data_IF_375929909274
#
_entry.id   IF_375929909274
#
_cell.length_a   1.000
_cell.length_b   1.000
_cell.length_c   1.000
_cell.angle_alpha   90.00
_cell.angle_beta   90.00
_cell.angle_gamma   90.00
#
_symmetry.space_group_name_H-M   'P 1'
#
loop_
_entity.id
_entity.type
_entity.pdbx_description
1 polymer ?
#
# COMPACT_ATOMS: atom_id res chain seq x y z
N UNK A 1 -24.03 9.77 -5.14
CA UNK A 1 -22.48 10.24 -5.36
C UNK A 1 -21.90 8.64 -6.04
N UNK A 2 -21.42 8.25 -7.33
CA UNK A 2 -20.98 7.36 -8.07
C UNK A 2 -19.90 7.23 -7.45
N UNK A 3 -19.54 6.25 -6.03
CA UNK A 3 -18.27 5.89 -5.63
C UNK A 3 -17.99 5.06 -7.24
N UNK A 4 -16.75 5.03 -7.92
CA UNK A 4 -16.40 4.65 -8.59
C UNK A 4 -15.49 3.81 -8.26
N UNK A 5 -15.81 2.22 -8.65
CA UNK A 5 -15.11 1.28 -8.18
C UNK A 5 -13.16 1.09 -8.65
N UNK A 6 -13.02 2.18 -9.90
CA UNK A 6 -11.90 1.79 -10.58
C UNK A 6 -10.91 2.99 -9.79
N UNK A 7 -11.26 4.17 -8.73
CA UNK A 7 -10.25 4.54 -8.00
C UNK A 7 -9.38 3.86 -7.12
N UNK A 8 -9.69 2.89 -6.81
CA UNK A 8 -8.67 1.67 -5.51
C UNK A 8 -7.64 1.36 -7.12
N UNK A 9 -7.70 1.25 -7.69
CA UNK A 9 -7.02 0.58 -9.19
C UNK A 9 -5.42 0.55 -9.21
N UNK A 10 -4.86 1.98 -8.74
CA UNK A 10 -3.60 2.05 -8.47
C UNK A 10 -2.82 1.70 -7.25
N UNK A 11 -3.53 1.48 -6.41
CA UNK A 11 -3.07 0.66 -4.77
C UNK A 11 -3.66 -0.36 -5.10
N UNK A 12 -4.40 -1.16 -6.02
CA UNK A 12 -4.59 -2.61 -5.79
C UNK A 12 -3.88 -3.14 -6.66
N UNK A 13 -3.11 -2.69 -7.51
CA UNK A 13 -2.19 -2.75 -8.86
C UNK A 13 -1.05 -2.56 -7.76
N UNK A 14 -0.59 -1.74 -7.84
CA UNK A 14 0.60 -1.97 -6.94
C UNK A 14 0.80 -3.20 -5.55
N UNK A 15 -0.16 -3.34 -5.07
CA UNK A 15 -0.65 -4.08 -3.73
C UNK A 15 -0.21 -6.08 -4.51
N UNK A 16 -0.73 -5.79 -5.50
CA UNK A 16 -0.85 -6.76 -6.20
C UNK A 16 0.61 -7.17 -6.84
N UNK A 17 1.30 -6.46 -7.99
CA UNK A 17 2.58 -6.15 -8.54
C UNK A 17 3.54 -6.51 -6.97
N UNK A 18 3.29 -5.91 -6.00
CA UNK A 18 4.53 -6.25 -5.07
C UNK A 18 4.79 -7.43 -4.61
N UNK A 19 3.31 -8.03 -3.77
CA UNK A 19 2.72 -9.39 -3.88
C UNK A 19 3.01 -10.52 -4.56
N UNK A 20 3.09 -10.55 -5.87
CA UNK A 20 3.31 -11.38 -6.95
C UNK A 20 4.91 -11.13 -7.53
N UNK A 21 5.97 -10.12 -6.57
CA UNK A 21 6.97 -10.36 -7.22
C UNK A 21 7.51 -9.52 -8.22
N UNK A 22 6.70 -9.01 -9.34
CA UNK A 22 6.42 -8.35 -10.42
C UNK A 22 7.29 -6.67 -10.35
N UNK A 23 7.29 -6.46 -8.87
CA UNK A 23 7.96 -5.20 -8.45
C UNK A 23 8.56 -5.34 -6.93
N UNK A 24 9.67 -4.86 -6.98
CA UNK A 24 10.31 -4.67 -5.62
C UNK A 24 9.94 -3.88 -4.79
N UNK A 25 10.18 -3.82 -3.57
CA UNK A 25 10.30 -2.78 -2.30
C UNK A 25 10.15 -1.44 -2.85
N UNK A 26 11.08 -1.05 -3.71
CA UNK A 26 11.66 0.71 -3.07
C UNK A 26 10.72 1.12 -4.53
N UNK A 27 10.24 0.15 -5.60
CA UNK A 27 8.93 0.33 -7.06
C UNK A 27 8.22 0.70 -6.27
N UNK A 28 7.58 -0.35 -5.35
CA UNK A 28 6.29 -0.03 -4.81
C UNK A 28 5.93 0.62 -3.79
N UNK A 29 7.47 1.24 -2.97
CA UNK A 29 7.57 2.50 -2.29
C UNK A 29 7.31 4.27 -3.14
N UNK A 30 8.08 4.04 -3.76
CA UNK A 30 7.89 4.75 -4.79
C UNK A 30 6.34 5.02 -5.36
N UNK A 31 6.14 3.51 -5.83
CA UNK A 31 4.56 4.16 -6.76
C UNK A 31 3.39 4.05 -5.73
N UNK A 32 3.54 3.90 -4.48
CA UNK A 32 2.73 4.42 -3.25
C UNK A 32 2.43 5.41 -2.90
N UNK A 33 3.68 5.81 -3.06
CA UNK A 33 3.75 7.34 -2.58
C UNK A 33 3.33 8.25 -3.28
N UNK A 34 3.09 8.29 -5.05
CA UNK A 34 2.60 9.06 -5.98
C UNK A 34 1.64 8.72 -6.11
N UNK A 35 0.99 7.79 -6.00
CA UNK A 35 -0.67 7.34 -5.97
C UNK A 35 -1.50 7.97 -4.73
N UNK A 36 -0.61 8.23 -3.68
CA UNK A 36 -1.26 8.87 -2.29
C UNK A 36 -1.07 10.89 -2.49
N UNK A 37 -0.22 10.94 -3.13
CA UNK A 37 -0.01 11.93 -3.66
C UNK A 37 -1.23 13.13 -4.45
N UNK A 38 -1.31 11.87 -5.70
CA UNK A 38 -2.26 12.04 -6.18
C UNK A 38 -3.77 11.58 -5.75
N UNK A 39 -4.10 11.10 -5.17
CA UNK A 39 -5.34 10.65 -4.44
C UNK A 39 -6.20 11.73 -3.70
N UNK A 40 -6.91 12.52 -4.54
CA UNK A 40 -7.51 13.31 -4.73
C UNK A 40 -9.06 13.05 -4.03
N UNK A 41 -9.46 11.64 -3.66
CA UNK A 41 -10.53 10.96 -3.68
C UNK A 41 -10.77 11.23 -1.96
N UNK A 42 -12.52 11.60 -1.99
CA UNK A 42 -13.26 10.50 -0.49
C UNK A 42 -13.77 9.66 -0.84
N UNK A 43 -13.00 8.58 0.03
CA UNK A 43 -13.31 7.04 0.07
C UNK A 43 -13.86 6.89 1.87
N UNK A 44 -14.64 5.51 1.79
CA UNK A 44 -15.64 5.00 2.68
C UNK A 44 -14.22 5.02 4.20
N UNK A 45 -14.72 5.09 5.04
CA UNK A 45 -13.57 5.53 6.00
C UNK A 45 -12.82 3.72 6.45
N UNK A 46 -13.65 2.96 6.20
CA UNK A 46 -13.12 1.29 6.16
C UNK A 46 -12.23 1.74 5.01
N UNK A 47 -11.98 1.56 4.00
CA UNK A 47 -11.08 1.82 2.46
C UNK A 47 -10.06 2.91 3.31
N UNK A 48 -10.25 3.69 3.66
CA UNK A 48 -9.09 4.88 3.75
C UNK A 48 -8.55 4.55 4.86
N UNK A 49 -9.14 3.66 6.27
CA UNK A 49 -7.94 3.31 7.27
C UNK A 49 -7.09 1.98 6.77
N UNK A 50 -7.47 1.57 6.27
CA UNK A 50 -6.51 0.48 5.41
C UNK A 50 -5.70 1.02 4.45
N UNK A 51 -5.70 1.95 3.93
CA UNK A 51 -4.75 2.81 2.74
C UNK A 51 -3.98 3.46 3.05
N UNK A 52 -4.54 4.09 4.36
CA UNK A 52 -3.67 5.41 5.89
C UNK A 52 -2.99 4.28 6.26
N UNK A 53 -3.45 3.07 6.84
CA UNK A 53 -2.35 1.91 7.75
C UNK A 53 -1.15 1.49 6.65
N UNK A 54 -1.39 1.16 5.64
CA UNK A 54 -0.24 1.02 4.54
C UNK A 54 0.44 2.29 4.22
N UNK A 55 0.15 3.15 4.14
CA UNK A 55 0.88 4.61 3.47
C UNK A 55 1.74 4.94 5.02
N UNK A 56 1.69 4.65 6.29
CA UNK A 56 2.60 4.68 7.39
C UNK A 56 3.94 3.65 7.15
N UNK A 57 3.10 1.95 6.87
CA UNK A 57 4.51 1.19 6.66
C UNK A 57 5.18 1.12 6.02
N UNK A 58 4.60 2.23 4.61
CA UNK A 58 5.51 2.45 2.96
C UNK A 58 6.34 3.57 3.82
N UNK A 59 5.94 4.84 4.25
CA UNK A 59 6.63 6.05 4.64
C UNK A 59 8.04 5.16 5.85
N UNK A 60 7.64 4.28 6.37
CA UNK A 60 8.34 3.58 7.61
C UNK A 60 9.18 2.78 6.71
N UNK A 61 9.49 2.49 5.57
CA UNK A 61 10.55 1.40 4.85
C UNK A 61 11.60 2.07 4.58
N UNK A 62 12.23 1.62 4.77
CA UNK A 62 14.17 1.81 4.69
C UNK A 62 15.09 1.02 4.45
N UNK A 63 15.43 0.94 2.98
CA UNK A 63 16.26 -0.20 2.15
C UNK A 63 17.73 -0.20 2.90
N UNK A 64 17.71 0.93 3.34
CA UNK A 64 19.91 0.66 3.46
C UNK A 64 19.52 0.29 4.89
N UNK A 65 19.98 -1.39 5.77
CA UNK A 65 20.07 -1.52 6.98
C UNK A 65 20.95 -1.09 7.78
N UNK A 66 22.09 -0.25 7.65
CA UNK A 66 22.78 1.00 8.11
C UNK A 66 21.98 2.14 8.67
N UNK A 67 21.20 2.39 7.88
CA UNK A 67 19.79 3.77 8.23
C UNK A 67 18.77 3.16 8.94
N UNK A 68 18.49 2.07 8.96
CA UNK A 68 17.25 1.13 9.05
C UNK A 68 17.23 1.43 10.77
N UNK A 69 16.33 2.41 11.36
CA UNK A 69 15.80 2.31 12.71
C UNK A 69 15.21 1.35 13.26
N UNK A 70 14.47 0.87 14.55
CA UNK A 70 14.22 0.12 15.40
C UNK A 70 12.77 0.10 15.14
N UNK A 71 12.15 1.07 14.31
CA UNK A 71 10.77 1.49 13.84
C UNK A 71 10.50 1.62 12.23
N UNK A 72 11.71 1.26 11.89
CA UNK A 72 12.02 1.58 10.16
C UNK A 72 11.59 -0.09 9.86
N UNK A 73 10.91 -0.43 8.43
CA UNK A 73 10.22 -1.55 7.73
C UNK A 73 11.74 -1.51 7.16
N UNK A 74 11.39 -3.33 6.58
CA UNK A 74 12.96 -3.71 5.40
C UNK A 74 11.45 -4.49 4.52
N UNK A 75 12.41 -5.11 3.37
CA UNK A 75 11.45 -5.43 2.66
C UNK A 75 10.83 -6.33 2.31
N UNK A 76 11.07 -6.97 3.76
CA UNK A 76 10.33 -8.15 4.09
C UNK A 76 8.61 -7.96 4.73
N UNK A 77 8.91 -6.53 5.97
CA UNK A 77 8.47 -6.39 6.63
C UNK A 77 6.78 -5.72 6.23
N UNK A 78 7.57 -4.61 4.80
CA UNK A 78 6.59 -4.45 4.02
C UNK A 78 5.70 -5.03 3.54
N UNK A 79 6.18 -5.96 2.77
CA UNK A 79 5.36 -7.13 2.00
C UNK A 79 4.98 -8.25 3.11
N UNK A 80 4.77 -8.36 3.97
CA UNK A 80 3.82 -8.90 5.31
C UNK A 80 2.93 -7.73 5.58
N UNK A 81 2.93 -6.24 5.26
CA UNK A 81 2.39 -4.84 5.47
C UNK A 81 1.46 -5.02 3.99
N UNK A 82 1.79 -5.01 3.20
CA UNK A 82 1.00 -5.02 1.91
C UNK A 82 0.04 -6.42 2.02
N UNK A 83 0.15 -7.57 2.27
CA UNK A 83 -0.70 -8.61 2.33
C UNK A 83 -1.32 -8.47 3.40
N UNK A 84 -1.17 -7.57 4.86
CA UNK A 84 -2.42 -7.60 5.38
C UNK A 84 -3.28 -6.44 5.23
N UNK A 85 -3.04 -5.48 4.14
CA UNK A 85 -3.60 -4.55 3.17
C UNK A 85 -4.34 -5.44 2.31
N UNK A 86 -4.19 -5.92 1.48
CA UNK A 86 -4.63 -6.92 0.46
C UNK A 86 -6.02 -7.79 1.10
N UNK A 87 -5.38 -8.48 2.24
CA UNK A 87 -6.88 -9.54 2.82
C UNK A 87 -7.99 -8.42 3.25
N UNK A 88 -7.69 -6.82 4.14
CA UNK A 88 -8.60 -6.40 4.64
C UNK A 88 -9.37 -5.61 3.55
N UNK A 89 -8.66 -5.27 2.22
CA UNK A 89 -9.40 -4.93 0.94
C UNK A 89 -10.40 -6.16 0.29
N UNK A 90 -9.91 -7.57 0.37
CA UNK A 90 -10.33 -8.50 -0.16
C UNK A 90 -11.95 -8.69 0.82
N UNK A 91 -12.12 -8.22 2.09
CA UNK A 91 -12.78 -8.88 2.97
C UNK A 91 -13.68 -7.57 2.89
N UNK A 92 -13.98 -6.36 2.14
CA UNK A 92 -14.41 -5.30 1.86
C UNK A 92 -14.92 -5.40 -0.08
N UNK A 93 -14.34 -6.49 -0.66
CA UNK A 93 -14.86 -6.88 -2.10
C UNK A 93 -13.67 -6.25 -2.99
N UNK A 94 -13.13 -5.30 -2.78
CA UNK A 94 -12.33 -4.60 -3.19
C UNK A 94 -10.88 -4.95 -3.97
N UNK A 95 -10.27 -6.26 -3.56
CA UNK A 95 -9.10 -6.96 -4.02
C UNK A 95 -9.64 -8.65 -4.70
N UNK A 96 -9.02 -8.65 -5.52
CA UNK A 96 -9.62 -9.62 -6.71
C UNK A 96 -8.27 -10.71 -7.15
#
# INVERSE_FOLDING_TARGET
MSEDPLALSPFVTLIRDFLAGRIDADAFERGYLRASREDGQHRPRAVFLVLDTLFADVDAYCPDPALRGPDDLDAAALREAAARAAARLEALGLYQ
#
